data_IF_748599797780
#
_entry.id   IF_748599797780
#
_cell.length_a   1.000
_cell.length_b   1.000
_cell.length_c   1.000
_cell.angle_alpha   90.00
_cell.angle_beta   90.00
_cell.angle_gamma   90.00
#
_symmetry.space_group_name_H-M   'P 1'
#
loop_
_entity.id
_entity.type
_entity.pdbx_description
1 polymer ?
#
# COMPACT_ATOMS: atom_id res chain seq x y z
N UNK A 1 23.54 -2.10 10.42
CA UNK A 1 23.07 -2.01 11.30
C UNK A 1 21.19 -2.85 11.77
N UNK A 2 20.99 -2.56 10.88
CA UNK A 2 19.34 -3.75 10.98
C UNK A 2 19.65 -5.33 11.21
N UNK A 3 21.06 -6.07 10.76
CA UNK A 3 20.86 -7.15 11.24
C UNK A 3 21.04 -7.85 12.60
N UNK A 4 21.32 -6.47 13.24
CA UNK A 4 22.03 -6.58 14.90
C UNK A 4 20.37 -6.88 15.58
N UNK A 5 19.63 -6.25 15.48
CA UNK A 5 18.14 -5.89 15.64
C UNK A 5 17.73 -7.13 15.49
N UNK A 6 17.69 -7.85 14.30
CA UNK A 6 16.99 -9.03 14.06
C UNK A 6 17.98 -10.27 15.14
N UNK A 7 18.82 -10.16 15.20
CA UNK A 7 19.73 -11.05 15.76
C UNK A 7 19.45 -11.04 17.18
N UNK A 8 19.35 -9.57 18.03
CA UNK A 8 18.81 -9.69 19.43
C UNK A 8 17.72 -10.43 19.54
N UNK A 9 16.14 -9.87 18.94
CA UNK A 9 15.10 -10.22 18.81
C UNK A 9 14.94 -11.75 18.84
N UNK A 10 16.06 -12.52 17.40
CA UNK A 10 16.00 -14.33 17.73
C UNK A 10 16.47 -14.84 19.05
N UNK A 11 17.55 -14.11 19.40
CA UNK A 11 18.05 -14.55 20.73
C UNK A 11 17.08 -14.27 22.10
N UNK A 12 16.47 -13.35 22.18
CA UNK A 12 15.36 -12.84 22.88
C UNK A 12 13.95 -13.69 22.71
N UNK A 13 13.81 -14.51 21.55
CA UNK A 13 12.69 -15.41 21.19
C UNK A 13 12.96 -16.34 22.04
N UNK A 14 14.47 -16.76 21.78
CA UNK A 14 14.62 -18.30 22.41
C UNK A 14 14.56 -18.36 23.44
N UNK A 15 15.36 -17.07 24.30
CA UNK A 15 15.33 -17.10 25.77
C UNK A 15 13.89 -17.48 26.47
N UNK A 16 12.52 -16.47 26.35
CA UNK A 16 11.41 -16.60 26.47
C UNK A 16 10.97 -17.82 25.91
N UNK A 17 11.53 -18.68 24.96
CA UNK A 17 10.39 -20.29 24.92
C UNK A 17 11.22 -21.15 26.30
N UNK A 18 12.71 -20.76 26.26
CA UNK A 18 13.24 -21.72 27.25
C UNK A 18 12.38 -21.14 28.69
N UNK A 19 12.22 -19.84 29.25
CA UNK A 19 11.86 -19.59 30.35
C UNK A 19 10.52 -20.16 30.42
N UNK A 20 9.96 -19.75 29.98
CA UNK A 20 7.82 -19.88 29.82
C UNK A 20 7.92 -21.59 29.39
N UNK A 21 8.52 -22.33 28.55
CA UNK A 21 8.64 -23.52 28.39
C UNK A 21 9.14 -24.37 29.65
N UNK A 22 9.49 -23.98 30.32
CA UNK A 22 10.26 -24.86 31.58
C UNK A 22 9.47 -24.27 32.58
N UNK A 23 8.66 -23.29 33.04
CA UNK A 23 7.32 -22.88 33.76
C UNK A 23 6.31 -23.53 33.45
N UNK A 24 5.95 -23.44 32.15
CA UNK A 24 4.28 -23.33 31.68
C UNK A 24 4.43 -25.03 31.47
N UNK A 25 5.56 -25.66 31.03
CA UNK A 25 5.49 -26.87 30.12
C UNK A 25 5.52 -27.25 28.21
N UNK A 26 6.12 -28.10 27.86
CA UNK A 26 6.12 -27.65 26.43
C UNK A 26 5.08 -28.05 25.51
N UNK A 27 4.30 -28.64 26.42
CA UNK A 27 2.67 -29.36 25.63
C UNK A 27 2.45 -28.00 25.45
N UNK A 28 1.99 -27.23 26.28
CA UNK A 28 1.06 -25.84 26.20
C UNK A 28 1.58 -24.71 25.34
N UNK A 29 2.95 -25.06 25.29
CA UNK A 29 4.07 -23.80 24.26
C UNK A 29 3.58 -24.21 23.23
N UNK A 30 3.62 -25.50 22.59
CA UNK A 30 2.93 -25.98 21.33
C UNK A 30 1.90 -25.59 20.90
N UNK A 31 0.86 -26.09 21.80
CA UNK A 31 -0.49 -25.65 21.83
C UNK A 31 -0.34 -23.96 21.09
N UNK A 32 -0.11 -23.29 21.62
CA UNK A 32 -0.23 -21.38 21.95
C UNK A 32 0.81 -21.42 20.46
N UNK A 33 1.73 -21.52 19.94
CA UNK A 33 2.24 -21.79 18.44
C UNK A 33 1.15 -22.15 17.58
N UNK A 34 0.70 -23.15 17.93
CA UNK A 34 -0.56 -23.63 16.61
C UNK A 34 -1.42 -22.74 16.61
N UNK A 35 -2.00 -22.20 17.84
CA UNK A 35 -2.98 -21.18 17.88
C UNK A 35 -3.37 -19.78 16.86
N UNK A 36 -1.77 -19.40 17.53
CA UNK A 36 -1.12 -18.04 17.04
C UNK A 36 -0.76 -18.21 15.46
N UNK A 37 -0.48 -19.23 15.11
CA UNK A 37 -0.02 -19.91 13.51
C UNK A 37 -1.23 -19.84 12.83
N UNK A 38 -2.40 -20.38 13.05
CA UNK A 38 -3.92 -20.29 12.54
C UNK A 38 -4.06 -19.31 12.52
N UNK A 39 -3.82 -18.16 13.71
CA UNK A 39 -4.83 -17.02 13.82
C UNK A 39 -4.08 -15.91 12.71
N UNK A 40 -2.77 -15.92 12.56
CA UNK A 40 -2.05 -15.19 11.45
C UNK A 40 -2.50 -16.01 10.27
N UNK A 41 -2.24 -17.15 9.66
CA UNK A 41 -2.53 -17.83 8.58
C UNK A 41 -4.34 -16.64 8.14
N UNK A 42 -5.21 -17.18 9.25
CA UNK A 42 -6.67 -17.01 8.82
C UNK A 42 -6.28 -15.22 8.40
N UNK A 43 -5.79 -14.55 8.68
CA UNK A 43 -5.54 -13.17 8.59
C UNK A 43 -4.81 -12.56 6.93
N UNK A 44 -4.34 -13.42 6.95
CA UNK A 44 -3.82 -13.39 5.09
C UNK A 44 -4.32 -13.14 4.10
N UNK A 45 -5.17 -13.96 4.08
CA UNK A 45 -6.41 -14.15 3.41
C UNK A 45 -6.72 -12.93 3.02
N UNK A 46 -7.93 -12.55 4.01
CA UNK A 46 -7.96 -11.03 3.97
C UNK A 46 -7.33 -9.97 3.31
N UNK A 47 -5.91 -9.97 3.87
CA UNK A 47 -5.19 -8.91 3.09
C UNK A 47 -4.80 -9.21 1.43
N UNK A 48 -4.66 -10.31 1.42
CA UNK A 48 -4.57 -10.97 0.11
C UNK A 48 -5.40 -10.27 -1.12
N UNK A 49 -6.91 -10.76 -0.67
CA UNK A 49 -7.83 -10.53 -1.38
C UNK A 49 -8.30 -8.46 -1.46
N UNK A 50 -8.24 -7.51 -0.34
CA UNK A 50 -8.14 -6.47 -0.13
C UNK A 50 -6.99 -6.16 -1.65
N UNK A 51 -5.94 -6.84 -1.33
CA UNK A 51 -5.05 -5.78 -2.34
C UNK A 51 -5.09 -6.19 -3.79
N UNK A 52 -5.80 -7.52 -3.97
CA UNK A 52 -6.57 -8.18 -5.73
C UNK A 52 -7.33 -6.83 -5.73
N UNK A 53 -8.66 -6.70 -5.16
CA UNK A 53 -9.74 -5.82 -5.14
C UNK A 53 -8.95 -4.59 -5.64
N UNK A 54 -7.72 -4.07 -4.95
CA UNK A 54 -7.52 -2.92 -5.24
C UNK A 54 -6.69 -2.37 -6.67
N UNK A 55 -6.04 -3.62 -7.16
CA UNK A 55 -5.32 -3.76 -8.24
C UNK A 55 -6.54 -4.11 -9.39
N UNK A 56 -8.05 -4.45 -9.09
CA UNK A 56 -9.07 -4.35 -9.91
C UNK A 56 -9.49 -2.95 -10.57
N UNK A 57 -8.99 -2.18 -9.73
CA UNK A 57 -9.75 -0.88 -10.09
C UNK A 57 -11.30 -0.77 -9.35
N UNK A 58 -11.66 -1.10 -8.14
CA UNK A 58 -12.58 -1.60 -7.96
C UNK A 58 -12.88 -0.62 -6.38
N UNK A 59 -11.77 0.37 -5.98
CA UNK A 59 -11.93 0.13 -5.10
C UNK A 59 -11.49 2.10 -5.21
N UNK A 60 -12.73 2.75 -4.82
CA UNK A 60 -12.70 4.51 -4.75
C UNK A 60 -11.53 4.86 -3.80
N UNK A 61 -10.89 4.60 -3.16
CA UNK A 61 -9.65 5.34 -2.16
C UNK A 61 -8.19 4.88 -3.18
N UNK A 62 -7.35 5.54 -3.20
CA UNK A 62 -5.81 5.77 -3.39
C UNK A 62 -5.68 4.48 -3.74
N UNK A 63 -4.41 4.01 -4.97
CA UNK A 63 -4.98 2.63 -4.69
C UNK A 63 -3.35 2.28 -3.78
N UNK A 64 -2.96 3.12 -3.83
CA UNK A 64 -1.19 3.64 -2.85
C UNK A 64 -1.79 2.92 -1.85
N UNK A 65 -3.00 3.77 -0.93
CA UNK A 65 -3.03 2.91 0.49
C UNK A 65 -3.47 1.64 0.11
N UNK A 66 -4.45 1.08 -0.04
CA UNK A 66 -5.00 -0.09 -0.37
C UNK A 66 -4.12 -0.79 -0.44
N UNK A 67 -3.09 -0.65 -0.97
CA UNK A 67 -1.46 -1.70 -1.15
C UNK A 67 -0.92 -1.65 -0.09
N UNK A 68 -0.73 -0.36 0.26
CA UNK A 68 0.31 -0.20 1.59
C UNK A 68 -0.23 -0.68 2.68
N UNK A 69 -1.46 -0.64 3.00
CA UNK A 69 -2.34 -1.55 4.13
C UNK A 69 -2.61 -3.20 3.92
N UNK A 70 -2.41 -3.59 2.80
CA UNK A 70 -2.36 -4.98 2.16
C UNK A 70 -1.22 -5.77 2.67
N UNK A 71 -0.20 -4.73 2.37
CA UNK A 71 1.26 -5.16 2.58
C UNK A 71 1.71 -5.25 4.14
N UNK A 72 1.36 -4.13 4.78
CA UNK A 72 1.63 -4.17 6.22
C UNK A 72 0.51 -5.35 6.59
N UNK A 73 -0.31 -5.72 6.75
CA UNK A 73 -1.14 -6.49 7.10
C UNK A 73 -0.38 -7.77 6.82
N UNK A 74 -0.17 -8.15 5.42
CA UNK A 74 1.19 -9.83 5.25
C UNK A 74 2.25 -9.64 5.77
N UNK A 75 2.61 -8.37 5.97
CA UNK A 75 4.29 -8.18 6.86
C UNK A 75 3.81 -8.91 8.90
N UNK A 76 2.50 -8.46 8.74
CA UNK A 76 1.80 -8.71 10.62
C UNK A 76 1.69 -9.90 10.32
N UNK A 77 0.78 -10.40 9.63
CA UNK A 77 0.70 -11.88 9.33
C UNK A 77 1.51 -13.20 9.21
N UNK A 78 2.52 -12.79 8.38
CA UNK A 78 3.89 -13.59 8.50
C UNK A 78 4.58 -13.60 9.61
N UNK A 79 4.61 -12.23 10.35
CA UNK A 79 5.54 -12.11 11.95
C UNK A 79 5.02 -13.00 12.77
N UNK A 80 3.26 -13.47 12.85
CA UNK A 80 2.67 -14.15 13.89
C UNK A 80 2.53 -15.80 13.18
N UNK A 81 3.21 -15.71 12.12
CA UNK A 81 2.86 -17.18 11.88
C UNK A 81 4.82 -17.54 11.90
N UNK A 82 5.85 -17.36 12.33
CA UNK A 82 7.00 -17.27 13.04
C UNK A 82 7.08 -17.26 14.30
N UNK A 83 6.28 -18.28 14.96
CA UNK A 83 6.56 -18.69 16.34
C UNK A 83 7.60 -17.67 17.00
N UNK A 84 7.05 -16.66 17.62
CA UNK A 84 7.59 -16.40 19.00
C UNK A 84 6.36 -15.26 19.86
N UNK A 85 7.16 -14.94 21.09
CA UNK A 85 6.15 -14.49 21.93
C UNK A 85 6.68 -12.69 22.17
N UNK A 86 7.71 -12.71 21.64
CA UNK A 86 8.02 -11.34 21.06
C UNK A 86 7.34 -11.22 20.25
N UNK A 87 7.60 -11.58 19.09
CA UNK A 87 6.77 -11.67 17.06
C UNK A 87 5.70 -11.30 17.37
N UNK A 88 4.99 -12.21 18.08
CA UNK A 88 3.67 -12.70 18.14
C UNK A 88 3.04 -11.71 18.88
N UNK A 89 3.70 -10.51 19.85
CA UNK A 89 3.35 -9.78 19.74
C UNK A 89 3.01 -8.44 19.30
N UNK A 90 4.24 -8.02 18.69
CA UNK A 90 4.57 -7.42 17.27
C UNK A 90 3.83 -7.70 16.15
N UNK A 91 3.26 -8.86 15.50
CA UNK A 91 2.65 -9.10 14.74
C UNK A 91 0.64 -8.62 14.96
N UNK A 92 0.67 -8.75 16.56
CA UNK A 92 -0.74 -8.80 17.20
C UNK A 92 -0.92 -7.09 16.62
N UNK A 93 0.29 -6.31 17.39
CA UNK A 93 0.60 -4.96 17.10
C UNK A 93 0.09 -4.13 16.09
N UNK A 94 0.84 -5.03 14.89
CA UNK A 94 1.19 -4.66 13.56
C UNK A 94 -0.60 -4.92 12.87
N UNK A 95 -1.44 -5.93 13.09
CA UNK A 95 -2.43 -6.55 12.99
C UNK A 95 -3.65 -5.29 13.84
N UNK A 96 -3.62 -4.47 14.19
CA UNK A 96 -4.29 -3.64 15.07
C UNK A 96 -4.46 -2.03 13.73
N UNK A 97 -5.65 -1.89 12.94
CA UNK A 97 -5.98 -0.46 12.83
C UNK A 97 -5.40 0.97 13.15
N UNK A 98 -4.98 0.53 13.95
CA UNK A 98 -4.55 2.09 15.34
C UNK A 98 -3.04 1.91 14.38
N UNK A 99 -2.17 0.94 14.56
CA UNK A 99 -0.84 0.92 13.98
C UNK A 99 -0.64 1.48 12.63
N UNK A 100 -1.84 0.89 12.12
CA UNK A 100 -1.08 0.54 10.36
C UNK A 100 -1.94 2.52 10.34
N UNK A 101 -2.70 2.92 10.89
CA UNK A 101 -2.89 4.65 10.83
C UNK A 101 -1.59 5.39 11.03
N UNK A 102 -0.97 5.01 12.42
CA UNK A 102 0.23 5.93 12.45
C UNK A 102 1.31 5.36 11.91
N UNK A 103 1.80 4.15 10.85
CA UNK A 103 2.67 3.69 10.55
C UNK A 103 2.32 4.08 8.91
N UNK A 104 1.33 4.60 8.57
CA UNK A 104 0.67 5.12 7.60
C UNK A 104 0.94 6.99 7.40
N UNK A 105 1.15 7.55 8.51
CA UNK A 105 1.53 8.92 8.60
C UNK A 105 2.80 8.81 8.93
N UNK A 106 3.32 8.33 9.64
CA UNK A 106 5.10 8.25 9.71
C UNK A 106 5.61 8.15 8.16
N UNK A 107 5.33 7.00 7.22
CA UNK A 107 5.98 6.24 6.44
C UNK A 107 5.69 7.17 4.91
N UNK A 108 4.31 7.58 5.03
CA UNK A 108 3.87 8.74 3.70
C UNK A 108 4.04 9.48 3.59
N UNK A 109 3.75 10.40 4.94
CA UNK A 109 4.01 11.83 5.15
C UNK A 109 5.05 11.90 5.09
N UNK A 110 6.58 11.37 6.21
CA UNK A 110 7.75 10.92 6.14
C UNK A 110 8.40 11.23 4.31
N UNK A 111 7.96 10.08 3.41
CA UNK A 111 8.56 9.75 2.43
C UNK A 111 8.06 11.16 1.77
N UNK A 112 6.43 11.13 1.40
CA UNK A 112 5.90 12.76 0.47
C UNK A 112 6.82 13.53 0.95
N UNK A 113 6.87 14.36 2.26
CA UNK A 113 7.42 15.38 2.97
C UNK A 113 9.36 15.19 2.30
N UNK A 114 9.75 14.05 2.16
CA UNK A 114 11.18 14.05 1.97
C UNK A 114 11.82 14.20 0.50
N UNK A 115 10.38 13.98 -0.71
CA UNK A 115 10.29 14.14 -2.24
C UNK A 115 10.03 15.28 -2.64
N UNK A 116 9.15 15.76 -2.02
CA UNK A 116 8.25 17.07 -2.08
C UNK A 116 8.64 18.30 -1.84
N UNK A 117 9.46 18.32 -0.79
CA UNK A 117 10.67 19.21 0.02
C UNK A 117 11.46 19.68 -0.90
N UNK A 118 12.31 18.89 -2.40
CA UNK A 118 13.00 18.95 -3.15
C UNK A 118 12.47 19.57 -4.61
N UNK A 119 10.93 19.18 -4.82
CA UNK A 119 10.30 19.00 -6.36
C UNK A 119 9.16 20.21 -6.17
N UNK A 120 8.67 20.36 -5.38
CA UNK A 120 7.36 21.48 -5.24
C UNK A 120 8.08 22.92 -4.56
N UNK A 121 8.47 23.89 -4.97
CA UNK A 121 8.68 24.96 -4.79
C UNK A 121 6.61 25.30 -5.25
N UNK A 122 6.23 25.76 -4.50
CA UNK A 122 4.69 25.97 -4.35
C UNK A 122 4.59 27.58 -5.19
N UNK A 123 5.89 27.98 -5.89
CA UNK A 123 5.57 29.19 -6.82
C UNK A 123 5.24 28.84 -7.68
N UNK A 124 6.31 27.79 -8.25
CA UNK A 124 5.70 26.94 -9.92
C UNK A 124 4.05 26.51 -10.20
N UNK A 125 3.70 25.90 -9.11
CA UNK A 125 2.18 25.94 -9.10
C UNK A 125 0.96 26.96 -9.11
N UNK A 126 1.62 27.90 -8.45
CA UNK A 126 0.43 29.46 -8.36
C UNK A 126 0.96 30.15 -9.97
N UNK A 127 2.30 30.17 -10.39
CA UNK A 127 1.99 30.55 -11.38
C UNK A 127 1.03 29.94 -12.86
N UNK A 128 1.62 28.61 -12.47
CA UNK A 128 0.63 27.74 -13.96
C UNK A 128 -0.54 27.95 -13.64
N UNK A 129 -2.01 28.09 -12.30
CA UNK A 129 -2.98 28.62 -12.34
C UNK A 129 -3.23 29.80 -12.32
N UNK A 130 -2.44 30.54 -12.46
CA UNK A 130 -2.58 31.84 -13.44
C UNK A 130 -2.66 31.64 -14.94
N UNK A 131 -2.26 31.21 -15.07
CA UNK A 131 -1.91 31.11 -16.63
C UNK A 131 -3.07 30.18 -17.47
N UNK A 132 -3.88 29.02 -16.58
CA UNK A 132 -5.38 29.11 -17.17
C UNK A 132 -6.40 29.36 -16.79
N UNK A 133 -6.39 30.25 -16.01
CA UNK A 133 -7.57 30.96 -15.15
C UNK A 133 -7.41 32.30 -16.22
N UNK A 134 -6.20 33.12 -16.74
CA UNK A 134 -6.51 34.33 -17.97
C UNK A 134 -6.80 33.73 -19.40
N UNK A 135 -6.02 32.27 -19.78
CA UNK A 135 -6.51 31.98 -21.04
C UNK A 135 -8.34 31.58 -21.10
N UNK A 136 -8.91 31.18 -19.87
CA UNK A 136 -10.26 30.64 -19.80
C UNK A 136 -10.90 31.89 -19.89
N UNK A 137 -10.69 32.98 -19.30
CA UNK A 137 -11.70 34.12 -19.30
C UNK A 137 -11.20 35.03 -21.02
N UNK A 138 -10.46 34.89 -21.44
CA UNK A 138 -10.03 35.32 -22.77
C UNK A 138 -11.31 34.59 -23.78
N UNK A 139 -11.03 33.41 -23.64
CA UNK A 139 -12.28 32.43 -24.39
C UNK A 139 -13.28 32.25 -24.32
N UNK A 140 -13.79 33.01 -23.11
CA UNK A 140 -15.45 33.18 -22.84
C UNK A 140 -15.72 34.75 -23.50
N UNK A 141 -14.39 35.56 -23.89
CA UNK A 141 -15.13 36.79 -23.79
C UNK A 141 -15.02 37.48 -25.68
N UNK A 142 -15.20 36.29 -26.24
CA UNK A 142 -15.24 36.58 -27.93
C UNK A 142 -15.35 34.81 -28.23
N UNK A 143 -16.58 34.76 -28.81
CA UNK A 143 -16.99 32.93 -29.60
C UNK A 143 -16.34 33.15 -30.71
N UNK A 144 -15.80 33.54 -31.46
CA UNK A 144 -15.47 33.61 -32.71
C UNK A 144 -14.49 33.06 -33.08
N UNK A 145 -13.84 31.72 -32.89
CA UNK A 145 -12.29 31.32 -33.48
C UNK A 145 -12.94 28.95 -32.77
N UNK A 146 -13.95 28.58 -33.07
CA UNK A 146 -14.17 27.25 -33.15
C UNK A 146 -13.71 27.22 -34.82
N UNK A 147 -12.04 26.99 -34.37
CA UNK A 147 -11.36 26.36 -35.77
C UNK A 147 -12.14 24.87 -36.36
N UNK A 148 -13.09 24.85 -37.30
CA UNK A 148 -13.38 23.64 -37.44
C UNK A 148 -12.47 22.93 -38.64
N UNK A 149 -11.21 23.38 -37.93
CA UNK A 149 -10.42 22.01 -38.79
C UNK A 149 -9.55 20.75 -38.28
N UNK A 150 -10.91 19.88 -38.14
CA UNK A 150 -9.80 18.38 -38.32
C UNK A 150 -10.95 17.62 -38.23
N UNK A 151 -11.99 17.32 -39.25
CA UNK A 151 -12.78 16.29 -38.92
C UNK A 151 -11.54 15.20 -40.19
N UNK A 152 -11.61 14.26 -39.19
CA UNK A 152 -10.49 12.97 -40.13
C UNK A 152 -12.12 12.18 -40.59
N UNK A 153 -12.49 12.60 -41.89
CA UNK A 153 -13.15 11.45 -42.71
C UNK A 153 -12.04 10.39 -42.75
N UNK A 154 -12.95 9.20 -42.17
CA UNK A 154 -11.86 8.35 -42.82
C UNK A 154 -12.56 7.30 -43.45
N UNK A 155 -12.15 6.90 -44.88
CA UNK A 155 -12.55 6.59 -45.65
C UNK A 155 -12.19 5.37 -45.46
N UNK A 156 -12.93 4.30 -45.80
CA UNK A 156 -13.05 2.84 -45.43
C UNK A 156 -12.30 2.28 -46.49
N UNK A 157 -11.49 2.17 -47.28
CA UNK A 157 -11.81 0.67 -48.22
C UNK A 157 -11.78 -0.38 -48.10
N UNK A 158 -12.98 -1.09 -48.54
CA UNK A 158 -13.77 -2.56 -48.10
C UNK A 158 -12.70 -3.40 -49.28
N UNK A 159 -12.03 -3.42 -48.55
CA UNK A 159 -10.71 -4.71 -49.01
C UNK A 159 -12.01 -6.01 -49.29
N UNK A 160 -12.29 -6.39 -50.55
CA UNK A 160 -12.74 -7.13 -51.20
C UNK A 160 -11.95 -8.70 -50.95
N UNK A 161 -12.15 -9.52 -50.36
CA UNK A 161 -11.23 -10.56 -50.40
C UNK A 161 -11.53 -11.90 -51.09
N UNK A 162 -10.99 -11.70 -51.95
CA UNK A 162 -11.28 -12.68 -53.18
C UNK A 162 -10.48 -14.33 -52.64
N UNK A 163 -11.67 -15.16 -52.78
CA UNK A 163 -11.46 -16.44 -52.36
C UNK A 163 -10.70 -17.20 -53.61
N UNK A 164 -9.60 -18.05 -53.08
CA UNK A 164 -9.29 -19.24 -53.56
C UNK A 164 -8.12 -20.22 -52.27
#
# INVERSE_FOLDING_TARGET
MMFIFIFVLFFLEIAAFVEIGSEIGAFKVILWIIVSALFGMNRIKHYLLSMSAARSGNVEHSPADALFHGFVGIIGSALLIVPGFVSDFLGCLLLLPCMRTLLRELILDGFVGSYTFGLMDTDDLRDMKSHYTNKKQQKMSDPESVDQSHVVEADFEVVEKDEK
#
